data_IF_664734039346
#
_entry.id   IF_664734039346
#
_cell.length_a   1.000
_cell.length_b   1.000
_cell.length_c   1.000
_cell.angle_alpha   90.00
_cell.angle_beta   90.00
_cell.angle_gamma   90.00
#
_symmetry.space_group_name_H-M   'P 1'
#
loop_
_entity.id
_entity.type
_entity.pdbx_description
1 polymer ?
#
# COMPACT_ATOMS: atom_id res chain seq x y z
N UNK A 1 50.64 -50.40 38.33
CA UNK A 1 49.46 -50.19 38.04
C UNK A 1 49.06 -48.60 39.05
N UNK A 2 49.27 -47.66 38.71
CA UNK A 2 47.92 -46.81 39.09
C UNK A 2 46.84 -45.88 37.68
N UNK A 3 45.44 -45.69 38.51
CA UNK A 3 44.74 -45.91 37.44
C UNK A 3 44.34 -44.56 36.69
N UNK A 4 44.28 -43.86 36.04
CA UNK A 4 44.42 -43.02 35.33
C UNK A 4 42.81 -42.64 35.06
N UNK A 5 42.66 -41.24 35.64
CA UNK A 5 41.73 -40.83 35.53
C UNK A 5 40.77 -40.46 34.47
N UNK A 6 40.30 -40.22 33.81
CA UNK A 6 39.27 -40.15 32.34
C UNK A 6 38.68 -39.11 32.58
N UNK A 7 38.61 -37.54 32.75
CA UNK A 7 38.19 -37.08 32.75
C UNK A 7 36.92 -36.60 31.43
N UNK A 8 35.74 -36.66 31.26
CA UNK A 8 34.73 -36.44 30.28
C UNK A 8 34.59 -35.03 30.36
N UNK A 9 34.53 -34.31 29.27
CA UNK A 9 33.98 -32.98 29.01
C UNK A 9 32.48 -33.01 29.32
N UNK A 10 32.03 -32.09 30.39
CA UNK A 10 30.56 -32.06 30.68
C UNK A 10 30.48 -30.67 29.83
N UNK A 11 29.67 -30.69 28.38
CA UNK A 11 28.25 -29.96 28.18
C UNK A 11 28.14 -29.66 26.83
N UNK A 12 27.20 -30.12 26.39
CA UNK A 12 26.73 -30.43 25.01
C UNK A 12 25.80 -28.97 24.78
N UNK A 13 26.27 -27.99 24.62
CA UNK A 13 25.54 -26.77 24.70
C UNK A 13 24.26 -26.95 23.55
N UNK A 14 23.23 -26.77 24.03
CA UNK A 14 22.10 -26.95 23.09
C UNK A 14 22.23 -25.36 21.81
N UNK A 15 21.77 -25.43 20.80
CA UNK A 15 22.22 -24.64 19.38
C UNK A 15 20.95 -23.77 20.30
N UNK A 16 20.99 -22.00 21.04
CA UNK A 16 19.88 -21.25 21.28
C UNK A 16 19.26 -20.68 19.67
N UNK A 17 17.96 -21.47 19.64
CA UNK A 17 16.94 -20.85 18.98
C UNK A 17 17.25 -19.65 19.13
N UNK A 18 17.64 -18.57 17.95
CA UNK A 18 17.49 -17.47 18.11
C UNK A 18 16.51 -16.58 18.20
N UNK A 19 15.85 -15.90 19.12
CA UNK A 19 14.22 -15.57 18.93
C UNK A 19 14.83 -14.44 18.07
N UNK A 20 14.57 -14.49 16.43
CA UNK A 20 14.39 -13.53 15.53
C UNK A 20 13.40 -12.29 16.48
N UNK A 21 14.09 -11.21 16.70
CA UNK A 21 13.41 -9.80 16.61
C UNK A 21 12.74 -9.25 15.79
N UNK A 22 11.45 -9.60 15.92
CA UNK A 22 10.27 -9.62 14.98
C UNK A 22 9.83 -7.93 15.23
N UNK A 23 10.00 -7.13 14.39
CA UNK A 23 9.43 -5.41 14.77
C UNK A 23 8.67 -5.02 14.79
N UNK A 24 7.91 -4.57 15.47
CA UNK A 24 6.39 -4.04 15.51
C UNK A 24 6.00 -3.95 14.63
N UNK A 25 6.64 -3.37 13.34
CA UNK A 25 5.73 -2.84 12.65
C UNK A 25 5.63 -3.98 11.08
N UNK A 26 6.20 -5.20 11.63
CA UNK A 26 5.89 -6.60 10.64
C UNK A 26 5.14 -7.22 11.61
N UNK A 27 4.70 -7.39 12.49
CA UNK A 27 3.54 -8.06 13.36
C UNK A 27 2.28 -6.83 12.87
N UNK A 28 2.62 -5.86 13.22
CA UNK A 28 1.28 -5.02 12.42
C UNK A 28 0.74 -5.08 11.40
N UNK A 29 1.86 -5.63 10.01
CA UNK A 29 1.71 -6.03 8.64
C UNK A 29 0.65 -7.41 8.78
N UNK A 30 1.22 -7.56 9.03
CA UNK A 30 0.83 -9.50 9.56
C UNK A 30 -0.17 -9.32 9.73
N UNK A 31 -0.67 -8.41 10.91
CA UNK A 31 -2.21 -8.69 11.46
C UNK A 31 -2.85 -7.73 10.79
N UNK A 32 -2.81 -6.74 9.76
CA UNK A 32 -2.95 -6.64 8.74
C UNK A 32 -4.17 -7.61 8.15
N UNK A 33 -2.93 -7.91 6.58
CA UNK A 33 -3.27 -8.91 6.25
C UNK A 33 -3.95 -9.60 6.60
N UNK A 34 -4.20 -10.64 7.88
CA UNK A 34 -4.43 -11.60 8.42
C UNK A 34 -6.05 -10.85 8.06
N UNK A 35 -6.69 -9.12 8.41
CA UNK A 35 -7.46 -9.44 8.26
C UNK A 35 -8.19 -9.18 7.28
N UNK A 36 -7.70 -9.05 6.23
CA UNK A 36 -7.43 -8.57 4.51
C UNK A 36 -8.41 -10.13 4.53
N UNK A 37 -7.19 -10.93 4.73
CA UNK A 37 -7.29 -12.57 4.13
C UNK A 37 -8.69 -13.07 4.36
N UNK A 38 -9.34 -12.48 6.27
CA UNK A 38 -10.19 -13.29 6.84
C UNK A 38 -11.81 -12.18 6.02
N UNK A 39 -11.81 -11.24 5.48
CA UNK A 39 -13.10 -10.46 5.35
C UNK A 39 -13.17 -10.89 3.61
N UNK A 40 -12.27 -11.10 2.84
CA UNK A 40 -11.75 -11.63 1.61
C UNK A 40 -12.02 -12.91 1.31
N UNK A 41 -12.29 -13.62 2.32
CA UNK A 41 -12.70 -15.30 2.52
C UNK A 41 -14.34 -15.13 2.52
N UNK A 42 -14.68 -14.45 3.23
CA UNK A 42 -16.73 -14.19 3.37
C UNK A 42 -16.63 -13.63 2.81
N UNK A 43 -16.26 -12.75 2.31
CA UNK A 43 -16.86 -12.22 1.01
C UNK A 43 -16.77 -12.93 -0.34
N UNK A 44 -15.45 -13.95 -0.71
CA UNK A 44 -15.84 -15.08 -1.62
C UNK A 44 -17.23 -16.22 -1.45
N UNK A 45 -17.24 -16.23 -0.47
CA UNK A 45 -18.26 -17.23 -0.06
C UNK A 45 -19.99 -16.44 0.09
N UNK A 46 -20.01 -15.10 -0.09
CA UNK A 46 -20.47 -14.73 0.68
C UNK A 46 -21.35 -14.52 -1.66
N UNK A 47 -20.71 -14.08 -1.77
CA UNK A 47 -20.64 -13.52 -3.36
C UNK A 47 -19.88 -14.27 -4.16
N UNK A 48 -20.19 -15.73 -5.19
CA UNK A 48 -19.59 -16.39 -6.09
C UNK A 48 -19.30 -15.83 -7.45
N UNK A 49 -20.08 -14.85 -8.00
CA UNK A 49 -19.51 -13.81 -9.13
C UNK A 49 -18.07 -13.48 -8.80
N UNK A 50 -17.79 -13.22 -7.66
CA UNK A 50 -16.29 -12.22 -7.16
C UNK A 50 -15.03 -13.35 -6.38
N UNK A 51 -15.51 -14.53 -6.13
CA UNK A 51 -14.75 -15.85 -5.51
C UNK A 51 -13.58 -15.99 -6.10
N UNK A 52 -14.06 -15.91 -7.53
CA UNK A 52 -12.34 -16.10 -8.18
C UNK A 52 -11.87 -15.14 -8.84
N UNK A 53 -11.70 -13.76 -8.28
CA UNK A 53 -11.27 -12.49 -8.53
C UNK A 53 -10.80 -12.51 -7.25
N UNK A 54 -11.50 -12.65 -6.20
CA UNK A 54 -10.63 -12.41 -4.20
C UNK A 54 -9.85 -13.00 -4.42
N UNK A 55 -10.19 -14.40 -5.13
CA UNK A 55 -9.32 -15.97 -4.90
C UNK A 55 -7.24 -15.68 -5.41
N UNK A 56 -7.45 -15.63 -6.57
CA UNK A 56 -6.52 -14.87 -7.47
C UNK A 56 -6.04 -13.27 -6.86
N UNK A 57 -6.67 -12.87 -6.16
CA UNK A 57 -5.90 -11.04 -6.06
C UNK A 57 -5.50 -11.25 -4.43
N UNK A 58 -6.21 -11.70 -3.57
CA UNK A 58 -5.86 -11.98 -2.22
C UNK A 58 -5.32 -13.47 -1.42
N UNK A 59 -6.47 -14.26 -1.96
CA UNK A 59 -6.51 -15.09 -0.81
C UNK A 59 -5.28 -16.66 -1.35
N UNK A 60 -5.13 -15.96 -2.83
CA UNK A 60 -4.04 -17.35 -3.16
C UNK A 60 -2.77 -16.35 -2.74
N UNK A 61 -2.34 -15.69 -2.45
CA UNK A 61 -1.13 -15.12 -2.08
C UNK A 61 -0.57 -15.24 -0.21
N UNK A 62 0.22 -14.96 -0.11
CA UNK A 62 1.31 -14.92 0.87
C UNK A 62 1.50 -13.82 1.78
N UNK A 63 1.51 -12.68 1.68
CA UNK A 63 2.10 -11.45 1.44
C UNK A 63 0.75 -9.87 0.97
N UNK A 64 0.94 -9.20 1.73
CA UNK A 64 -0.08 -7.90 1.21
C UNK A 64 0.75 -6.98 -0.36
N UNK A 65 1.94 -6.57 0.10
CA UNK A 65 2.77 -6.27 -1.16
C UNK A 65 2.69 -7.48 -2.42
N UNK A 66 2.01 -8.63 -2.30
CA UNK A 66 2.14 -9.28 -3.38
C UNK A 66 0.92 -8.83 -4.11
N UNK A 67 -0.26 -9.24 -3.34
CA UNK A 67 -1.37 -9.17 -3.70
C UNK A 67 -1.71 -7.68 -4.04
N UNK A 68 -1.39 -6.51 -3.37
CA UNK A 68 -1.11 -5.17 -3.99
C UNK A 68 -0.58 -5.24 -5.28
N UNK A 69 0.49 -5.85 -5.61
CA UNK A 69 1.52 -5.67 -7.15
C UNK A 69 0.31 -6.33 -7.73
N UNK A 70 -0.46 -7.28 -7.45
CA UNK A 70 -1.03 -8.63 -8.43
C UNK A 70 -2.28 -7.47 -8.95
N UNK A 71 -2.82 -6.62 -8.08
CA UNK A 71 -4.01 -5.94 -8.20
C UNK A 71 -4.31 -4.49 -9.27
N UNK A 72 -3.00 -3.61 -8.55
CA UNK A 72 -2.63 -2.93 -9.12
C UNK A 72 -1.77 -3.09 -11.02
N UNK A 73 -1.38 -3.93 -10.80
CA UNK A 73 -0.65 -4.18 -12.25
C UNK A 73 -1.45 -4.66 -12.87
N UNK A 74 -2.86 -5.61 -12.76
CA UNK A 74 -3.92 -5.22 -13.76
C UNK A 74 -4.54 -4.36 -13.51
N UNK A 75 -4.79 -3.64 -12.78
CA UNK A 75 -5.66 -2.30 -12.65
C UNK A 75 -4.77 -1.11 -13.96
N UNK A 76 -3.89 -1.30 -13.69
CA UNK A 76 -3.21 -0.05 -14.68
C UNK A 76 -2.62 -0.45 -15.94
N UNK A 77 -2.99 -2.17 -16.27
CA UNK A 77 -2.42 -2.24 -17.43
C UNK A 77 -2.93 -1.54 -19.32
N UNK A 78 -2.40 -1.81 -20.15
CA UNK A 78 -2.31 -1.30 -21.45
C UNK A 78 -2.16 -1.76 -22.31
N UNK A 79 -2.16 -1.99 -23.71
CA UNK A 79 -2.10 -2.26 -24.32
C UNK A 79 -0.17 -1.95 -24.69
N UNK A 80 -0.06 -1.00 -23.86
CA UNK A 80 1.61 -0.83 -24.10
C UNK A 80 2.24 -1.37 -22.59
N UNK A 81 1.35 -1.68 -21.63
CA UNK A 81 2.06 -1.87 -20.07
C UNK A 81 1.30 -2.95 -19.66
N UNK A 82 1.90 -4.53 -20.25
CA UNK A 82 1.24 -5.77 -19.51
C UNK A 82 1.12 -6.14 -18.01
N UNK A 83 0.24 -6.41 -17.72
CA UNK A 83 -0.12 -6.80 -16.27
C UNK A 83 0.72 -7.40 -15.47
N UNK A 84 1.16 -8.21 -15.94
CA UNK A 84 2.93 -8.98 -15.43
C UNK A 84 4.12 -8.36 -15.50
N UNK A 85 4.32 -7.29 -16.64
CA UNK A 85 5.37 -6.60 -16.14
C UNK A 85 5.38 -5.45 -14.92
N UNK A 86 3.93 -5.16 -14.83
CA UNK A 86 3.74 -3.84 -13.99
C UNK A 86 3.37 -4.92 -12.39
N UNK A 87 2.79 -6.22 -12.26
CA UNK A 87 2.92 -6.87 -11.52
C UNK A 87 4.73 -6.67 -10.65
N UNK A 88 5.63 -7.63 -11.53
CA UNK A 88 6.71 -7.41 -11.08
C UNK A 88 7.46 -6.46 -11.14
N UNK A 89 7.55 -5.11 -11.60
CA UNK A 89 8.25 -3.72 -11.40
C UNK A 89 7.15 -3.21 -9.96
N UNK A 90 5.82 -3.40 -9.66
CA UNK A 90 5.18 -2.94 -8.10
C UNK A 90 5.70 -4.37 -7.23
N UNK A 91 5.75 -5.52 -7.61
CA UNK A 91 6.30 -6.55 -6.29
C UNK A 91 8.13 -5.93 -5.94
N UNK A 92 8.75 -6.33 -7.37
CA UNK A 92 10.20 -5.23 -6.55
C UNK A 92 10.43 -4.34 -6.31
N UNK A 93 9.86 -3.48 -6.53
CA UNK A 93 9.37 -2.13 -5.49
C UNK A 93 9.22 -1.91 -4.18
N UNK A 94 7.94 -2.80 -3.83
CA UNK A 94 8.09 -3.19 -2.20
C UNK A 94 8.68 -3.79 -1.84
N UNK A 95 9.35 -4.87 -2.55
CA UNK A 95 10.18 -5.57 -1.68
C UNK A 95 11.89 -5.11 -1.23
N UNK A 96 12.24 -4.18 -2.17
CA UNK A 96 12.97 -3.39 -2.50
C UNK A 96 13.18 -2.09 -1.09
N UNK A 97 12.13 -1.67 -0.85
CA UNK A 97 11.68 -0.85 0.04
C UNK A 97 10.72 -0.53 1.04
N UNK A 98 11.30 -0.69 2.09
CA UNK A 98 10.26 -1.57 3.34
C UNK A 98 9.65 -0.29 3.89
N UNK A 99 9.93 1.05 2.99
CA UNK A 99 9.31 2.20 3.64
C UNK A 99 8.12 2.11 2.73
N UNK A 100 7.72 1.46 1.73
CA UNK A 100 6.88 1.55 0.76
C UNK A 100 5.52 0.56 1.70
N UNK A 101 6.13 -0.63 2.19
CA UNK A 101 5.10 -1.17 2.46
C UNK A 101 4.63 -0.79 3.50
N UNK A 102 5.34 -0.21 4.71
CA UNK A 102 4.81 0.68 6.03
C UNK A 102 3.93 2.05 5.61
N UNK A 103 4.35 2.71 4.33
CA UNK A 103 3.44 3.48 4.21
C UNK A 103 2.25 2.96 3.31
N UNK A 104 1.92 1.60 2.98
CA UNK A 104 0.72 1.19 2.49
C UNK A 104 -0.13 0.64 4.12
N UNK A 105 0.43 0.11 4.47
CA UNK A 105 -0.29 -0.20 5.99
C UNK A 105 -0.78 1.14 6.30
N UNK A 106 -0.01 2.30 6.14
CA UNK A 106 -0.56 3.39 7.24
C UNK A 106 -1.70 3.77 6.39
N UNK A 107 -1.94 3.48 5.15
CA UNK A 107 -2.89 4.40 4.34
C UNK A 107 -4.15 3.49 4.66
N UNK A 108 -3.87 2.32 4.66
CA UNK A 108 -4.82 0.75 5.19
C UNK A 108 -5.61 1.23 6.31
N UNK A 109 -4.22 1.77 7.62
CA UNK A 109 -5.49 1.90 8.79
C UNK A 109 -5.99 3.44 8.72
N UNK A 110 -5.60 4.56 7.80
CA UNK A 110 -5.67 6.20 8.09
C UNK A 110 -7.31 5.84 7.05
N UNK A 111 -7.63 5.05 6.42
CA UNK A 111 -8.83 4.78 4.99
C UNK A 111 -9.76 4.27 6.54
N UNK A 112 -9.38 3.10 6.90
CA UNK A 112 -10.29 2.68 8.57
C UNK A 112 -10.64 3.09 9.33
N UNK A 113 -9.79 4.21 10.05
CA UNK A 113 -9.97 4.72 11.13
C UNK A 113 -11.00 5.94 10.16
N UNK A 114 -10.75 7.16 9.49
CA UNK A 114 -10.96 7.91 9.25
C UNK A 114 -12.33 8.15 8.70
N UNK A 115 -12.62 7.13 7.61
CA UNK A 115 -13.48 7.13 6.53
C UNK A 115 -14.70 5.90 7.20
N UNK A 116 -15.77 6.75 7.44
CA UNK A 116 -17.42 6.41 8.05
C UNK A 116 -17.35 5.19 7.29
N UNK A 117 -17.61 5.07 5.68
CA UNK A 117 -17.85 4.25 4.62
C UNK A 117 -16.91 3.20 4.67
N UNK A 118 -15.50 3.15 5.14
CA UNK A 118 -14.73 2.16 4.95
C UNK A 118 -14.68 1.22 6.22
N UNK A 119 -15.83 0.09 6.01
CA UNK A 119 -15.96 -0.69 6.86
C UNK A 119 -14.91 -2.28 7.07
N UNK A 120 -13.89 -2.31 5.95
CA UNK A 120 -13.27 -3.17 5.76
C UNK A 120 -11.74 -3.05 5.55
N UNK A 121 -10.84 -3.81 5.72
CA UNK A 121 -9.34 -3.22 4.86
C UNK A 121 -9.49 -3.83 3.25
N UNK A 122 -10.17 -4.55 3.14
CA UNK A 122 -10.04 -5.89 2.18
C UNK A 122 -10.96 -4.32 0.73
N UNK A 123 -11.69 -4.17 1.65
CA UNK A 123 -12.89 -3.01 0.42
C UNK A 123 -11.54 -1.95 0.27
N UNK A 124 -10.73 -1.20 1.03
CA UNK A 124 -10.09 -0.26 1.02
C UNK A 124 -8.73 -1.00 0.11
N UNK A 125 -8.52 -2.31 -0.13
CA UNK A 125 -7.07 -2.74 -0.64
C UNK A 125 -7.79 -2.71 -2.47
N UNK A 126 -9.14 -3.50 -2.56
CA UNK A 126 -9.77 -3.27 -3.76
C UNK A 126 -10.04 -2.58 -4.60
N UNK A 127 -11.23 -1.65 -3.72
CA UNK A 127 -11.68 -0.64 -3.99
C UNK A 127 -11.74 0.37 -4.32
N UNK A 128 -10.47 1.03 -3.28
CA UNK A 128 -10.33 2.38 -2.69
C UNK A 128 -9.44 3.14 -4.21
N UNK A 129 -9.91 3.93 -5.24
CA UNK A 129 -9.14 4.18 -6.35
C UNK A 129 -8.38 5.45 -5.64
N UNK A 130 -8.38 5.65 -4.52
CA UNK A 130 -7.13 6.79 -3.82
C UNK A 130 -6.59 5.87 -3.76
N UNK A 131 -6.43 5.35 -2.23
CA UNK A 131 -5.66 3.97 -1.71
C UNK A 131 -4.81 3.53 -2.50
N UNK A 132 -4.80 3.17 -4.20
CA UNK A 132 -4.62 2.73 -5.07
C UNK A 132 -3.74 3.28 -5.47
N UNK A 133 -4.27 4.50 -6.22
CA UNK A 133 -3.40 5.67 -7.00
C UNK A 133 -1.99 6.40 -5.91
N UNK A 134 -2.54 6.04 -4.50
CA UNK A 134 -1.31 6.70 -3.61
C UNK A 134 -0.21 5.36 -4.03
N UNK A 135 -0.27 4.71 -3.59
CA UNK A 135 0.19 3.57 -3.68
C UNK A 135 1.18 3.71 -5.22
N UNK A 136 0.33 3.18 -6.09
CA UNK A 136 0.86 3.55 -7.32
C UNK A 136 1.72 4.56 -7.74
N UNK A 137 1.12 5.71 -7.39
CA UNK A 137 2.07 6.72 -7.29
C UNK A 137 3.92 6.85 -6.27
N UNK A 138 3.29 6.15 -5.09
CA UNK A 138 5.07 6.14 -4.64
C UNK A 138 5.87 5.45 -5.35
N UNK A 139 5.44 4.00 -6.27
CA UNK A 139 6.42 3.26 -7.23
C UNK A 139 6.90 4.34 -8.32
N UNK A 140 5.97 5.53 -8.69
CA UNK A 140 6.38 6.43 -10.10
C UNK A 140 7.02 7.85 -9.35
N UNK A 141 7.38 7.54 -8.03
CA UNK A 141 8.11 8.53 -7.18
C UNK A 141 9.48 7.72 -7.43
N UNK A 142 9.60 6.27 -6.84
CA UNK A 142 10.56 5.97 -7.34
C UNK A 142 11.38 5.30 -7.98
N UNK A 143 10.67 5.37 -9.50
CA UNK A 143 11.32 5.66 -10.66
C UNK A 143 11.44 6.79 -10.94
N UNK A 144 11.29 7.86 -10.37
CA UNK A 144 11.81 9.12 -10.84
C UNK A 144 12.73 9.08 -10.33
N UNK A 145 13.44 8.98 -8.65
CA UNK A 145 14.72 9.11 -8.16
C UNK A 145 15.33 8.29 -8.52
N UNK A 146 14.88 6.99 -9.31
CA UNK A 146 15.84 5.95 -10.24
C UNK A 146 16.34 6.45 -11.57
N UNK A 147 15.85 7.81 -11.96
CA UNK A 147 16.29 8.48 -13.03
C UNK A 147 15.62 7.89 -14.35
N UNK A 148 14.56 6.87 -13.83
CA UNK A 148 13.54 6.23 -15.29
C UNK A 148 12.18 6.69 -15.52
N UNK A 149 12.69 8.06 -15.42
CA UNK A 149 11.95 9.22 -15.70
C UNK A 149 10.71 8.54 -16.93
N UNK A 150 11.01 8.49 -17.96
CA UNK A 150 9.95 8.20 -19.31
C UNK A 150 8.88 6.94 -18.55
N UNK A 151 9.39 6.38 -17.80
CA UNK A 151 8.57 4.78 -17.33
C UNK A 151 7.72 5.50 -16.02
N UNK A 152 8.28 6.84 -15.04
CA UNK A 152 7.43 7.12 -14.27
C UNK A 152 6.15 7.79 -14.79
N UNK A 153 6.83 8.76 -16.16
CA UNK A 153 5.59 9.59 -16.67
C UNK A 153 4.82 8.83 -17.39
N UNK A 154 5.21 7.63 -17.78
CA UNK A 154 3.99 6.48 -18.38
C UNK A 154 2.84 5.59 -17.45
N UNK A 155 3.98 5.71 -16.21
CA UNK A 155 2.92 4.96 -15.25
C UNK A 155 1.74 5.84 -14.38
N UNK A 156 2.46 7.37 -14.52
CA UNK A 156 1.44 8.57 -13.86
C UNK A 156 0.53 8.74 -14.99
N UNK A 157 0.76 8.82 -15.93
CA UNK A 157 -0.38 8.67 -17.06
C UNK A 157 -1.63 7.64 -16.71
N UNK A 158 -1.36 6.17 -16.38
CA UNK A 158 -2.28 5.05 -16.30
C UNK A 158 -3.04 5.30 -14.64
N UNK A 159 -2.23 5.85 -14.24
CA UNK A 159 -3.19 6.17 -12.78
C UNK A 159 -4.23 7.06 -12.95
N UNK A 160 -3.42 8.63 -13.76
CA UNK A 160 -4.50 9.25 -14.28
C UNK A 160 -5.42 8.73 -14.72
N UNK A 161 -5.59 7.77 -16.00
CA UNK A 161 -6.63 7.51 -16.25
C UNK A 161 -7.54 6.79 -15.54
N UNK A 162 -6.74 5.68 -14.85
CA UNK A 162 -7.89 4.74 -14.27
C UNK A 162 -8.22 4.81 -12.84
N UNK A 163 -7.96 5.50 -12.33
CA UNK A 163 -8.50 6.24 -11.16
C UNK A 163 -8.60 7.76 -10.77
N UNK A 164 -8.73 8.32 -11.90
CA UNK A 164 -8.49 9.95 -12.09
C UNK A 164 -8.39 10.59 -11.04
N UNK A 165 -6.73 10.30 -10.53
CA UNK A 165 -5.97 10.73 -9.73
C UNK A 165 -4.20 11.55 -10.07
N UNK A 166 -4.71 12.37 -10.61
CA UNK A 166 -3.02 13.14 -11.22
C UNK A 166 -2.02 13.09 -10.19
N UNK A 167 -1.27 12.62 -10.02
CA UNK A 167 -0.12 13.07 -8.85
C UNK A 167 1.33 13.21 -9.60
N UNK A 168 1.60 14.19 -10.05
CA UNK A 168 3.34 14.58 -11.28
C UNK A 168 4.38 13.53 -9.82
N UNK A 169 5.12 12.49 -10.72
CA UNK A 169 5.84 11.89 -9.88
C UNK A 169 6.95 12.23 -8.97
N UNK A 170 7.76 13.45 -9.34
CA UNK A 170 8.44 14.32 -8.43
C UNK A 170 7.43 14.66 -7.30
N UNK A 171 6.23 14.90 -7.03
CA UNK A 171 5.41 15.28 -5.59
C UNK A 171 5.79 14.55 -4.66
N UNK A 172 6.49 15.04 -3.46
CA UNK A 172 6.74 13.85 -2.24
C UNK A 172 5.11 13.95 -1.45
N UNK A 173 5.03 12.52 -1.11
CA UNK A 173 3.43 12.33 -0.45
C UNK A 173 4.45 11.78 1.07
N UNK A 174 3.98 12.05 2.11
CA UNK A 174 4.14 10.89 3.52
C UNK A 174 3.36 9.90 3.42
N UNK A 175 2.89 9.45 4.72
CA UNK A 175 2.43 8.07 4.88
C UNK A 175 0.97 8.37 5.67
N UNK A 176 -0.19 7.67 5.83
CA UNK A 176 -1.38 7.79 6.58
C UNK A 176 -2.43 8.76 5.54
N UNK A 177 -2.57 8.58 4.33
CA UNK A 177 -2.77 9.96 3.28
C UNK A 177 -3.96 9.08 3.12
N UNK A 178 -5.35 9.59 3.43
CA UNK A 178 -6.81 9.07 2.45
C UNK A 178 -7.55 10.46 1.64
N UNK A 179 -7.72 9.93 0.77
CA UNK A 179 -7.93 10.15 -0.62
C UNK A 179 -9.29 9.69 -0.75
N UNK A 180 -10.46 10.79 -0.25
CA UNK A 180 -12.03 10.44 -0.23
C UNK A 180 -12.26 11.04 -1.21
N UNK A 181 -13.43 10.18 -1.80
CA UNK A 181 -13.87 11.00 -2.95
C UNK A 181 -12.72 11.10 -4.64
N UNK A 182 -11.83 10.47 -4.74
CA UNK A 182 -10.40 11.12 -5.16
C UNK A 182 -10.36 11.18 -6.56
N UNK A 183 -11.56 11.75 -7.12
CA UNK A 183 -11.66 12.10 -8.79
C UNK A 183 -11.43 13.19 -8.89
N UNK A 184 -10.91 13.86 -9.72
CA UNK A 184 -9.89 14.88 -9.46
C UNK A 184 -8.97 15.74 -8.91
N UNK A 185 -8.26 14.83 -8.43
CA UNK A 185 -7.52 15.24 -7.19
C UNK A 185 -5.98 15.70 -8.70
N UNK A 186 -5.71 16.36 -8.20
CA UNK A 186 -4.27 17.22 -8.95
C UNK A 186 -3.38 17.76 -7.75
N UNK A 187 -1.81 16.94 -7.74
CA UNK A 187 -0.93 17.24 -7.39
C UNK A 187 0.17 17.31 -7.93
N UNK A 188 0.23 19.28 -7.89
CA UNK A 188 2.01 19.28 -8.83
C UNK A 188 3.25 18.76 -8.79
N UNK A 189 4.50 19.32 -9.46
CA UNK A 189 5.83 18.94 -9.87
C UNK A 189 6.38 19.21 -8.43
N UNK A 190 6.02 20.26 -7.99
CA UNK A 190 7.33 20.18 -6.31
C UNK A 190 5.97 20.50 -5.40
N UNK A 191 5.13 19.89 -4.97
CA UNK A 191 4.22 19.60 -3.67
C UNK A 191 4.90 18.97 -3.10
N UNK A 192 4.64 19.23 -2.15
CA UNK A 192 4.91 18.44 -0.74
C UNK A 192 3.88 17.87 0.45
N UNK A 193 3.38 16.75 0.31
CA UNK A 193 2.26 16.44 1.45
C UNK A 193 2.98 15.52 2.66
N UNK A 194 2.51 16.11 3.80
CA UNK A 194 2.93 15.71 4.75
C UNK A 194 2.19 14.34 5.28
N UNK A 195 2.45 13.80 6.42
CA UNK A 195 2.04 12.80 7.00
C UNK A 195 0.75 12.76 7.49
N UNK A 196 -0.81 11.39 7.71
CA UNK A 196 -1.26 11.93 8.08
C UNK A 196 -3.02 12.68 7.61
N UNK A 197 -2.41 12.99 6.23
CA UNK A 197 -3.17 14.10 5.65
C UNK A 197 -4.53 13.38 4.93
N UNK A 198 -5.90 14.08 5.05
CA UNK A 198 -6.77 13.41 4.34
C UNK A 198 -7.61 14.61 3.38
N UNK A 199 -7.95 14.31 1.97
CA UNK A 199 -8.41 14.59 0.96
C UNK A 199 -9.38 14.92 1.06
N UNK A 200 -10.53 15.87 0.70
CA UNK A 200 -12.09 15.70 0.79
C UNK A 200 -12.69 16.62 -0.63
N UNK A 201 -13.57 15.93 -1.09
CA UNK A 201 -13.74 16.71 -2.15
C UNK A 201 -15.68 17.16 -1.59
N UNK A 202 -15.93 17.88 -1.05
CA UNK A 202 -16.78 18.27 0.03
C UNK A 202 -17.92 19.25 -1.44
N UNK A 203 -18.85 18.30 -1.79
CA UNK A 203 -20.42 19.69 -2.44
C UNK A 203 -20.40 20.77 -1.25
N UNK A 204 -20.47 21.72 -1.46
CA UNK A 204 -20.92 22.84 -0.89
C UNK A 204 -22.53 22.29 0.00
N UNK A 205 -22.36 22.22 1.54
CA UNK A 205 -23.20 21.68 2.52
C UNK A 205 -22.97 23.05 4.02
N UNK A 206 -24.23 23.74 3.85
CA UNK A 206 -24.21 24.84 4.51
C UNK A 206 -23.94 24.01 6.20
N UNK A 207 -22.28 24.52 7.12
CA UNK A 207 -22.49 24.40 8.14
C UNK A 207 -22.37 23.15 8.72
N UNK A 208 -21.23 22.68 9.77
CA UNK A 208 -21.07 22.16 10.48
C UNK A 208 -19.47 22.14 10.60
N UNK A 209 -18.81 22.98 11.79
CA UNK A 209 -17.13 22.83 11.89
C UNK A 209 -16.90 21.44 12.50
N UNK A 210 -16.02 21.22 12.27
CA UNK A 210 -14.79 20.44 12.67
C UNK A 210 -13.37 20.26 11.87
N UNK A 211 -12.46 20.83 11.84
CA UNK A 211 -11.12 21.00 11.56
C UNK A 211 -10.94 19.85 11.07
N UNK A 212 -10.15 18.94 10.09
CA UNK A 212 -9.32 19.89 8.94
C UNK A 212 -9.96 20.38 7.22
N UNK A 213 -9.56 21.23 7.14
CA UNK A 213 -9.89 21.59 5.76
C UNK A 213 -8.90 21.56 4.37
N UNK A 214 -9.21 20.98 3.58
CA UNK A 214 -8.16 21.02 1.78
C UNK A 214 -9.38 20.70 1.16
N UNK A 215 -10.52 21.85 0.56
CA UNK A 215 -11.35 21.81 -0.67
C UNK A 215 -10.65 21.51 -1.53
N UNK A 216 -10.87 20.49 -2.15
CA UNK A 216 -9.77 20.69 -3.46
C UNK A 216 -11.00 20.95 -4.90
N UNK A 217 -10.60 22.68 -5.57
CA UNK A 217 -10.26 23.22 -6.92
C UNK A 217 -9.75 23.34 -7.23
N UNK A 218 -8.47 23.41 -6.89
CA UNK A 218 -7.07 23.62 -7.30
C UNK A 218 -6.33 23.88 -6.01
N UNK A 219 -5.35 22.81 -6.23
CA UNK A 219 -4.28 23.69 -5.08
C UNK A 219 -3.50 23.37 -5.88
N UNK A 220 -2.95 24.67 -6.09
CA UNK A 220 -1.47 25.00 -6.36
C UNK A 220 -0.90 25.51 -5.25
N UNK A 221 0.07 24.52 -4.89
CA UNK A 221 0.92 24.85 -3.60
C UNK A 221 1.89 25.27 -3.69
N UNK A 222 2.35 26.61 -4.13
CA UNK A 222 3.55 27.24 -4.01
C UNK A 222 4.16 27.22 -2.80
N UNK A 223 5.05 26.89 -2.44
CA UNK A 223 6.08 27.39 -1.11
C UNK A 223 7.27 28.53 -1.85
#
# INVERSE_FOLDING_TARGET
MPAGELRYPSSISCPQISQATETPMEEDEAWVWAQIKAEARRDAELEPALASYLYSTILSHSSLERSLAFHVGNKLCSSTLLSTLLYDLFLNTFSSDPSLRAAAVADLRAARVRDPACVSFSHCLLNYKGFLACQAHRVAHKLWTQSRRPLALALHSRISDVFAVDIHPAAKIGKGILLDHATGVVIGETAVVGNNVQFCITLPSVGLGRHVEIGIRRLVMEF
#
